data_IF_304946002296
#
_entry.id   IF_304946002296
#
_cell.length_a   1.000
_cell.length_b   1.000
_cell.length_c   1.000
_cell.angle_alpha   90.00
_cell.angle_beta   90.00
_cell.angle_gamma   90.00
#
_symmetry.space_group_name_H-M   'P 1'
#
loop_
_entity.id
_entity.type
_entity.pdbx_description
1 polymer ?
#
# COMPACT_ATOMS: atom_id res chain seq x y z
N UNK A 1 -17.59 36.17 -52.63
CA UNK A 1 -16.80 35.11 -53.34
C UNK A 1 -17.24 33.89 -52.32
N UNK A 2 -17.88 33.00 -53.15
CA UNK A 2 -17.74 31.51 -53.15
C UNK A 2 -17.39 30.61 -53.24
N UNK A 3 -16.71 30.12 -52.06
CA UNK A 3 -16.02 28.72 -52.19
C UNK A 3 -16.67 27.35 -51.87
N UNK A 4 -16.69 26.90 -52.94
CA UNK A 4 -17.16 25.92 -53.98
C UNK A 4 -16.39 24.56 -52.94
N UNK A 5 -17.67 23.98 -51.86
CA UNK A 5 -17.68 22.36 -51.47
C UNK A 5 -17.47 21.54 -52.63
N UNK A 6 -16.18 20.63 -53.38
CA UNK A 6 -16.40 19.19 -54.14
C UNK A 6 -15.44 18.37 -53.33
N UNK A 7 -15.41 17.05 -53.06
CA UNK A 7 -15.41 15.93 -52.89
C UNK A 7 -13.63 15.59 -52.92
N UNK A 8 -12.90 15.34 -51.68
CA UNK A 8 -12.39 14.07 -51.99
C UNK A 8 -12.90 12.67 -51.20
N UNK A 9 -13.64 11.45 -51.81
CA UNK A 9 -13.17 10.22 -51.57
C UNK A 9 -12.00 9.59 -51.84
N UNK A 10 -11.65 9.58 -51.12
CA UNK A 10 -10.39 8.24 -50.75
C UNK A 10 -10.57 7.37 -50.19
N UNK A 11 -10.93 6.20 -50.80
CA UNK A 11 -10.74 4.93 -50.19
C UNK A 11 -9.63 4.48 -49.41
N UNK A 12 -9.60 4.66 -48.38
CA UNK A 12 -8.44 3.80 -47.17
C UNK A 12 -9.44 2.50 -46.92
N UNK A 13 -8.80 1.82 -47.18
CA UNK A 13 -9.13 0.50 -46.53
C UNK A 13 -8.50 0.32 -45.63
N UNK A 14 -9.42 0.39 -44.10
CA UNK A 14 -8.46 0.12 -42.60
C UNK A 14 -8.72 -1.42 -42.88
N UNK A 15 -7.09 -1.65 -42.48
CA UNK A 15 -6.79 -3.45 -42.00
C UNK A 15 -7.45 -2.98 -40.34
N UNK A 16 -8.71 -3.75 -40.03
CA UNK A 16 -8.80 -3.80 -38.34
C UNK A 16 -8.14 -4.37 -37.70
N UNK A 17 -6.90 -4.60 -37.28
CA UNK A 17 -6.89 -5.14 -36.32
C UNK A 17 -7.50 -5.27 -35.21
N UNK A 18 -7.81 -6.22 -34.63
CA UNK A 18 -8.71 -6.44 -33.63
C UNK A 18 -8.15 -6.95 -32.67
N UNK A 19 -7.88 -5.75 -31.64
CA UNK A 19 -7.43 -5.67 -30.68
C UNK A 19 -8.89 -6.99 -29.53
N UNK A 20 -8.13 -8.43 -29.84
CA UNK A 20 -8.75 -9.15 -28.54
C UNK A 20 -8.60 -8.98 -27.35
N UNK A 21 -9.60 -8.45 -26.46
CA UNK A 21 -9.47 -8.41 -25.50
C UNK A 21 -10.09 -9.57 -24.93
N UNK A 22 -8.71 -10.02 -24.55
CA UNK A 22 -9.05 -11.54 -23.36
C UNK A 22 -9.45 -11.08 -22.31
N UNK A 23 -10.91 -11.85 -22.63
CA UNK A 23 -11.35 -11.98 -21.27
C UNK A 23 -11.03 -13.38 -20.74
N UNK A 24 -10.38 -12.40 -19.51
CA UNK A 24 -9.84 -13.60 -18.31
C UNK A 24 -11.23 -14.40 -17.99
N UNK A 25 -11.44 -15.83 -17.99
CA UNK A 25 -12.62 -16.43 -17.41
C UNK A 25 -12.24 -16.04 -15.65
N UNK A 26 -13.49 -15.46 -16.13
CA UNK A 26 -13.87 -15.66 -14.07
C UNK A 26 -14.23 -16.80 -13.55
N UNK A 27 -12.88 -18.27 -13.22
CA UNK A 27 -13.63 -19.01 -13.01
C UNK A 27 -13.19 -19.11 -11.06
N UNK A 28 -13.43 -19.33 -10.21
CA UNK A 28 -14.03 -19.90 -8.91
C UNK A 28 -14.43 -19.10 -8.51
N UNK A 29 -15.17 -19.49 -7.15
CA UNK A 29 -16.25 -18.97 -6.03
C UNK A 29 -15.25 -17.65 -5.68
N UNK A 30 -16.02 -16.13 -5.47
CA UNK A 30 -14.96 -15.05 -4.96
C UNK A 30 -14.18 -15.35 -3.73
N UNK A 31 -12.82 -15.96 -3.00
CA UNK A 31 -12.38 -15.56 -1.80
C UNK A 31 -12.77 -14.46 -1.10
N UNK A 32 -12.56 -14.95 -0.18
CA UNK A 32 -13.08 -14.17 1.33
C UNK A 32 -11.91 -13.17 1.45
N UNK A 33 -12.53 -11.53 1.53
CA UNK A 33 -11.63 -10.57 1.32
C UNK A 33 -10.41 -11.12 2.95
N UNK A 34 -9.59 -10.84 2.68
CA UNK A 34 -8.40 -10.80 3.90
C UNK A 34 -8.28 -9.56 4.85
N UNK A 35 -8.41 -9.81 6.35
CA UNK A 35 -7.86 -8.27 7.04
C UNK A 35 -6.81 -8.74 7.27
N UNK A 36 -5.68 -7.95 7.59
CA UNK A 36 -4.26 -7.98 8.07
C UNK A 36 -4.29 -6.76 8.71
N UNK A 37 -3.20 -6.79 9.94
CA UNK A 37 -3.15 -5.49 10.95
C UNK A 37 -1.71 -5.21 10.50
N UNK A 38 -1.72 -3.65 10.70
CA UNK A 38 -0.17 -3.47 10.44
C UNK A 38 0.02 -3.27 11.98
N UNK A 39 1.06 -4.21 12.53
CA UNK A 39 1.53 -4.42 13.93
C UNK A 39 2.47 -3.51 14.44
N UNK A 40 2.50 -1.93 13.79
CA UNK A 40 3.50 -1.03 14.31
C UNK A 40 2.96 -0.45 15.68
N UNK A 41 1.13 -0.54 15.75
CA UNK A 41 0.53 0.03 17.17
C UNK A 41 0.46 -0.71 18.21
N UNK A 42 0.83 -2.04 17.98
CA UNK A 42 1.09 -3.34 19.12
C UNK A 42 2.42 -3.46 19.32
N UNK A 43 3.20 -2.63 19.41
CA UNK A 43 5.02 -2.33 19.45
C UNK A 43 4.71 -2.74 21.25
N UNK A 44 4.01 -2.35 22.20
CA UNK A 44 4.21 -1.63 23.29
C UNK A 44 3.61 -3.59 24.25
N UNK A 45 3.45 -4.56 23.03
CA UNK A 45 3.42 -5.72 23.35
C UNK A 45 4.35 -6.43 22.80
N UNK A 46 5.95 -6.51 23.46
CA UNK A 46 7.02 -6.85 22.76
C UNK A 46 7.17 -8.59 22.64
N UNK A 47 6.46 -9.69 22.87
CA UNK A 47 6.24 -10.79 22.99
C UNK A 47 5.50 -11.17 21.57
N UNK A 48 5.92 -11.76 20.76
CA UNK A 48 5.59 -12.20 19.33
C UNK A 48 4.26 -13.04 19.39
N UNK A 49 4.41 -13.93 20.58
CA UNK A 49 3.10 -14.82 20.57
C UNK A 49 1.97 -14.08 21.50
N UNK A 50 2.54 -13.05 22.70
CA UNK A 50 1.18 -12.46 23.11
C UNK A 50 0.51 -11.17 22.29
N UNK A 51 1.65 -10.74 21.33
CA UNK A 51 1.22 -9.81 20.48
C UNK A 51 0.31 -10.09 19.19
N UNK A 52 0.41 -12.08 18.66
CA UNK A 52 0.04 -12.81 17.49
C UNK A 52 -1.66 -12.56 17.98
N UNK A 53 -1.74 -13.31 19.24
CA UNK A 53 -2.77 -13.56 20.45
C UNK A 53 -3.91 -12.48 20.12
N UNK A 54 -3.40 -11.42 20.68
CA UNK A 54 -4.15 -9.98 20.94
C UNK A 54 -4.78 -9.65 19.56
N UNK A 55 -3.82 -9.90 18.57
CA UNK A 55 -4.45 -9.39 17.18
C UNK A 55 -5.68 -10.27 16.37
N UNK A 56 -5.23 -11.51 17.03
CA UNK A 56 -6.12 -12.52 16.50
C UNK A 56 -7.69 -12.61 17.49
N UNK A 57 -7.43 -12.38 18.63
CA UNK A 57 -8.53 -11.91 19.32
C UNK A 57 -9.05 -10.54 18.54
N UNK A 58 -8.65 -9.76 18.18
CA UNK A 58 -9.47 -8.46 17.20
C UNK A 58 -9.88 -8.86 16.31
N UNK A 59 -10.35 -10.41 15.84
CA UNK A 59 -10.47 -10.93 14.77
C UNK A 59 -9.80 -10.90 13.56
N UNK A 60 -8.75 -10.06 13.24
CA UNK A 60 -7.76 -10.14 12.05
C UNK A 60 -7.34 -11.98 11.76
N UNK A 61 -7.43 -11.51 10.10
CA UNK A 61 -6.41 -12.66 9.30
C UNK A 61 -5.28 -13.15 9.39
N UNK A 62 -4.78 -11.64 9.39
CA UNK A 62 -2.77 -12.04 9.40
C UNK A 62 -2.49 -10.40 9.85
N UNK A 63 -0.90 -10.50 9.71
CA UNK A 63 0.15 -9.41 10.38
C UNK A 63 0.22 -9.34 9.71
N UNK A 64 0.73 -7.96 9.13
CA UNK A 64 2.09 -7.22 8.86
C UNK A 64 3.22 -6.89 9.58
N UNK A 65 4.12 -7.74 9.88
CA UNK A 65 5.17 -7.32 11.14
C UNK A 65 5.91 -5.79 10.41
N UNK A 66 6.54 -5.60 11.14
CA UNK A 66 7.71 -4.49 10.99
C UNK A 66 9.15 -4.67 10.79
N UNK A 67 10.04 -4.78 10.21
CA UNK A 67 11.72 -5.03 10.51
C UNK A 67 12.50 -4.39 10.10
N UNK A 68 12.44 -2.85 11.52
CA UNK A 68 12.62 -1.75 11.41
C UNK A 68 13.32 -1.53 12.46
N UNK A 69 14.43 -0.44 12.76
CA UNK A 69 14.67 0.17 13.96
C UNK A 69 13.25 0.41 14.92
N UNK A 70 13.36 0.05 16.08
CA UNK A 70 12.42 -0.36 16.88
C UNK A 70 11.13 -0.51 16.66
N UNK A 71 11.70 -1.26 15.47
CA UNK A 71 9.70 -2.32 15.29
C UNK A 71 9.89 -3.41 15.89
N UNK A 72 8.73 -4.14 15.52
CA UNK A 72 8.78 -5.97 16.66
C UNK A 72 10.43 -6.54 16.03
N UNK A 73 10.77 -6.48 14.79
CA UNK A 73 12.27 -6.91 14.84
C UNK A 73 13.02 -5.99 14.35
N UNK A 74 13.96 -6.16 15.09
CA UNK A 74 15.06 -5.13 14.45
C UNK A 74 15.99 -5.51 13.38
N UNK A 75 16.43 -4.65 12.36
CA UNK A 75 17.21 -5.68 11.31
C UNK A 75 18.38 -6.66 11.52
N UNK A 76 18.84 -6.13 12.24
CA UNK A 76 20.23 -6.89 12.91
C UNK A 76 19.73 -8.36 13.55
N UNK A 77 18.87 -8.67 13.99
CA UNK A 77 18.27 -9.69 14.17
C UNK A 77 17.31 -10.69 13.36
N UNK A 78 17.18 -10.29 11.81
CA UNK A 78 16.31 -10.42 11.15
C UNK A 78 16.18 -12.39 10.73
N UNK A 79 16.85 -12.53 10.49
CA UNK A 79 17.76 -13.80 10.61
C UNK A 79 17.04 -14.66 11.45
N UNK A 80 16.48 -14.47 12.45
CA UNK A 80 16.31 -15.57 13.98
C UNK A 80 14.71 -14.80 14.32
N UNK A 81 14.49 -14.01 14.34
CA UNK A 81 13.57 -13.24 14.91
C UNK A 81 12.24 -13.04 13.81
N UNK A 82 12.48 -12.81 12.48
CA UNK A 82 11.42 -12.80 11.67
C UNK A 82 10.56 -14.54 11.56
N UNK A 83 11.91 -15.00 12.30
CA UNK A 83 11.24 -16.78 11.88
C UNK A 83 10.48 -17.34 13.38
N UNK A 84 10.60 -16.19 14.51
CA UNK A 84 9.76 -16.46 15.58
C UNK A 84 8.63 -15.55 15.40
N UNK A 85 8.49 -14.22 14.93
CA UNK A 85 7.57 -13.56 14.21
C UNK A 85 6.45 -14.57 13.52
N UNK A 86 6.80 -14.81 12.48
CA UNK A 86 6.16 -15.62 11.75
C UNK A 86 5.31 -17.09 12.33
N UNK A 87 6.30 -17.53 12.96
CA UNK A 87 5.57 -19.39 13.76
C UNK A 87 4.62 -18.51 14.84
N UNK A 88 4.82 -17.56 15.52
CA UNK A 88 3.56 -16.93 16.35
C UNK A 88 2.47 -16.74 16.04
N UNK A 89 2.60 -15.84 14.52
CA UNK A 89 1.13 -15.60 13.65
C UNK A 89 0.47 -17.02 13.50
N UNK A 90 1.35 -18.27 12.97
CA UNK A 90 0.77 -18.79 12.76
C UNK A 90 0.15 -19.89 13.88
N UNK A 91 1.07 -19.75 14.52
CA UNK A 91 0.08 -20.57 16.30
C UNK A 91 -1.39 -19.72 16.53
N UNK A 92 -1.19 -18.47 16.29
CA UNK A 92 -2.25 -17.81 16.76
C UNK A 92 -3.73 -17.69 15.69
N UNK A 93 -2.93 -18.53 14.28
CA UNK A 93 -3.68 -18.73 13.29
C UNK A 93 -3.98 -17.58 12.34
N UNK A 94 -2.82 -16.49 12.35
CA UNK A 94 -2.62 -15.64 11.33
C UNK A 94 -1.92 -15.80 10.53
N UNK A 95 -1.71 -15.01 9.30
CA UNK A 95 -1.19 -15.50 8.17
C UNK A 95 -0.38 -13.81 8.82
N UNK A 96 0.92 -14.32 8.22
CA UNK A 96 2.30 -13.40 8.10
C UNK A 96 3.12 -13.51 6.84
N UNK A 97 2.56 -12.39 5.93
CA UNK A 97 3.21 -12.93 4.31
C UNK A 97 3.53 -11.78 4.09
N UNK A 98 3.27 -10.30 4.76
CA UNK A 98 3.94 -9.05 4.05
C UNK A 98 4.77 -8.64 5.35
N UNK A 99 5.76 -7.84 5.44
CA UNK A 99 6.45 -6.77 6.26
C UNK A 99 7.00 -5.79 5.51
N UNK A 100 7.00 -4.85 6.59
CA UNK A 100 7.62 -3.49 6.69
C UNK A 100 8.95 -2.84 7.10
N UNK A 101 9.69 -2.32 6.24
CA UNK A 101 11.16 -2.84 6.47
C UNK A 101 11.55 -1.18 6.27
N UNK A 102 12.39 -0.73 6.73
CA UNK A 102 13.22 0.79 6.72
C UNK A 102 14.22 1.42 5.92
N UNK A 103 14.62 0.06 4.71
CA UNK A 103 15.45 0.47 3.70
C UNK A 103 14.46 1.25 2.17
N UNK A 104 15.11 1.76 1.64
CA UNK A 104 14.72 2.63 0.46
C UNK A 104 15.12 2.14 -0.79
N UNK A 105 16.08 1.62 -0.76
CA UNK A 105 17.09 0.67 -2.18
C UNK A 105 17.24 -0.80 -1.34
N UNK A 106 17.32 -1.57 -2.97
CA UNK A 106 17.78 -2.65 -2.80
C UNK A 106 19.04 -3.24 -2.20
N UNK A 107 19.79 -2.42 -2.57
CA UNK A 107 21.18 -2.11 -2.73
C UNK A 107 21.62 -1.41 -1.40
N UNK A 108 20.97 -0.38 -0.23
CA UNK A 108 20.99 -0.19 0.86
C UNK A 108 21.58 -0.89 2.09
N UNK A 109 22.73 -0.81 3.28
CA UNK A 109 23.63 -1.85 3.51
C UNK A 109 22.33 -2.22 4.46
N UNK A 110 22.09 -3.86 4.49
CA UNK A 110 21.66 -4.24 5.15
C UNK A 110 20.22 -5.09 4.48
N UNK A 111 19.94 -4.44 3.22
CA UNK A 111 18.60 -4.91 2.47
C UNK A 111 18.51 -6.31 2.24
N UNK A 112 19.59 -6.61 1.60
CA UNK A 112 19.67 -8.25 1.40
C UNK A 112 19.48 -8.82 2.34
N UNK A 113 19.99 -8.48 3.64
CA UNK A 113 20.10 -9.57 4.16
C UNK A 113 18.74 -9.57 5.41
N UNK A 114 18.12 -8.60 5.28
CA UNK A 114 16.66 -8.94 5.54
C UNK A 114 15.55 -9.27 4.78
N UNK A 115 15.89 -8.98 3.79
CA UNK A 115 14.62 -9.54 2.66
C UNK A 115 15.10 -11.33 2.50
N UNK A 116 16.55 -11.40 2.96
CA UNK A 116 16.89 -12.78 2.19
C UNK A 116 16.06 -13.76 3.56
N UNK A 117 15.99 -13.30 5.06
CA UNK A 117 15.83 -13.75 6.31
C UNK A 117 14.13 -13.63 6.19
N UNK A 118 13.24 -12.43 5.24
CA UNK A 118 12.03 -12.69 5.17
C UNK A 118 11.78 -13.70 4.58
N UNK A 119 12.25 -14.04 3.28
CA UNK A 119 12.06 -15.26 2.05
C UNK A 119 12.25 -16.51 2.97
N UNK A 120 13.24 -16.53 3.34
CA UNK A 120 13.83 -17.91 4.43
C UNK A 120 12.58 -17.77 5.88
N UNK A 121 11.56 -17.49 5.98
CA UNK A 121 10.87 -17.54 6.70
C UNK A 121 9.27 -17.14 6.22
N UNK A 122 9.50 -17.33 4.94
CA UNK A 122 8.85 -17.64 4.08
C UNK A 122 7.24 -16.45 4.22
N UNK A 123 7.70 -14.98 4.02
CA UNK A 123 7.17 -13.85 3.35
C UNK A 123 6.95 -13.77 2.29
N UNK A 124 6.35 -13.46 1.48
CA UNK A 124 5.98 -13.26 -0.01
C UNK A 124 6.45 -11.74 -0.33
N UNK A 125 5.91 -10.91 0.19
CA UNK A 125 5.99 -9.31 -0.23
C UNK A 125 6.83 -8.80 1.32
N UNK A 126 7.42 -7.51 1.03
CA UNK A 126 7.51 -6.63 1.68
C UNK A 126 7.70 -5.27 1.16
N UNK A 127 7.22 -4.05 2.25
CA UNK A 127 7.05 -2.59 2.07
C UNK A 127 8.34 -2.06 2.38
N UNK A 128 9.15 -0.90 1.46
CA UNK A 128 10.27 -0.43 2.05
C UNK A 128 9.75 0.95 2.34
N UNK A 129 10.61 2.15 2.61
CA UNK A 129 10.28 3.55 3.39
C UNK A 129 10.16 4.25 2.12
N UNK A 130 9.98 5.52 2.19
CA UNK A 130 9.80 6.49 1.11
C UNK A 130 10.65 7.03 0.50
N UNK A 131 10.69 7.62 -0.97
CA UNK A 131 11.52 8.50 -1.89
C UNK A 131 10.68 10.05 -1.51
N UNK A 132 12.18 10.58 -1.46
CA UNK A 132 11.49 11.98 -1.31
C UNK A 132 12.48 12.76 -2.54
N UNK A 133 11.38 14.12 -2.51
CA UNK A 133 11.98 14.64 -3.79
C UNK A 133 13.36 15.83 -2.86
N UNK A 134 14.36 15.81 -3.67
CA UNK A 134 15.24 16.94 -3.50
C UNK A 134 14.67 18.41 -4.37
N UNK A 135 14.37 19.18 -3.77
CA UNK A 135 14.39 20.74 -4.61
C UNK A 135 15.80 21.38 -4.95
N UNK A 136 16.55 20.28 -4.62
CA UNK A 136 18.41 21.21 -5.33
C UNK A 136 18.24 20.48 -6.69
N UNK A 137 17.04 19.54 -7.08
CA UNK A 137 16.95 18.84 -8.40
C UNK A 137 16.44 18.95 -9.16
N UNK A 138 16.46 19.09 -10.43
CA UNK A 138 14.91 18.96 -11.59
C UNK A 138 14.23 17.79 -11.09
N UNK A 139 13.30 17.74 -11.66
CA UNK A 139 11.75 16.98 -11.75
C UNK A 139 12.68 15.86 -11.88
N UNK A 140 13.29 15.84 -13.26
CA UNK A 140 13.45 14.76 -14.05
C UNK A 140 14.70 14.42 -13.13
N UNK A 141 15.72 14.73 -12.48
CA UNK A 141 16.51 13.79 -12.02
C UNK A 141 15.81 13.22 -10.83
N UNK A 142 15.18 13.55 -10.24
CA UNK A 142 14.15 13.35 -8.89
C UNK A 142 13.55 12.26 -9.47
N UNK A 143 13.29 11.97 -10.49
CA UNK A 143 12.33 11.00 -11.30
C UNK A 143 13.30 9.98 -11.54
N UNK A 144 14.57 10.00 -11.92
CA UNK A 144 15.72 9.23 -12.51
C UNK A 144 15.90 8.88 -11.09
N UNK A 145 16.17 9.31 -10.32
CA UNK A 145 16.77 8.79 -9.12
C UNK A 145 16.08 7.85 -8.18
N UNK A 146 14.61 8.40 -8.23
CA UNK A 146 13.66 6.80 -7.67
C UNK A 146 13.97 5.88 -8.85
N UNK A 147 14.01 6.07 -10.18
CA UNK A 147 13.25 5.06 -11.21
C UNK A 147 14.89 4.03 -10.74
N UNK A 148 16.27 4.26 -10.79
CA UNK A 148 17.13 3.61 -9.88
C UNK A 148 17.12 2.92 -8.75
N UNK A 149 15.74 3.72 -8.04
CA UNK A 149 15.59 2.86 -6.27
C UNK A 149 14.61 2.03 -6.70
N UNK A 150 13.94 1.82 -7.64
CA UNK A 150 12.91 0.97 -7.77
C UNK A 150 13.77 -0.55 -8.74
N UNK A 151 14.78 0.23 -9.86
CA UNK A 151 15.43 -1.14 -10.45
C UNK A 151 16.45 -1.91 -9.44
N UNK A 152 16.66 -1.33 -8.24
CA UNK A 152 17.61 -2.08 -7.47
C UNK A 152 16.73 -2.62 -6.69
N UNK A 153 15.59 -2.22 -5.91
CA UNK A 153 14.65 -2.64 -5.64
C UNK A 153 13.73 -4.64 -6.23
N UNK A 154 13.49 -4.04 -7.66
CA UNK A 154 13.54 -5.45 -8.42
C UNK A 154 14.53 -6.11 -8.44
N UNK A 155 15.51 -5.76 -8.48
CA UNK A 155 16.92 -6.92 -8.67
C UNK A 155 17.37 -7.92 -7.34
N UNK A 156 16.54 -7.16 -6.01
CA UNK A 156 16.67 -7.97 -4.88
C UNK A 156 15.17 -8.62 -4.60
N UNK A 157 14.70 -8.21 -5.08
CA UNK A 157 12.83 -9.13 -5.08
C UNK A 157 13.25 -10.56 -6.45
N UNK A 158 13.83 -10.03 -7.46
CA UNK A 158 13.99 -11.11 -8.28
C UNK A 158 15.02 -11.99 -7.50
N UNK A 159 16.10 -11.83 -6.76
CA UNK A 159 16.89 -12.58 -6.32
C UNK A 159 16.49 -13.22 -4.93
N UNK A 160 15.22 -13.28 -4.75
CA UNK A 160 14.58 -13.41 -3.26
C UNK A 160 13.45 -14.10 -3.58
N UNK A 161 12.91 -14.12 -4.74
CA UNK A 161 11.52 -14.56 -4.56
C UNK A 161 10.23 -13.51 -3.94
N UNK A 162 10.88 -12.56 -3.47
CA UNK A 162 9.94 -11.67 -2.21
C UNK A 162 9.14 -10.83 -3.61
N UNK A 163 8.08 -9.79 -3.53
CA UNK A 163 7.79 -8.77 -4.07
C UNK A 163 7.68 -7.59 -3.00
N UNK A 164 8.50 -6.23 -4.16
CA UNK A 164 8.80 -5.15 -3.08
C UNK A 164 7.87 -4.38 -3.65
N UNK A 165 7.07 -3.68 -2.15
CA UNK A 165 5.99 -2.86 -2.32
C UNK A 165 6.03 -1.16 -2.16
N UNK A 166 5.51 -0.67 -2.58
CA UNK A 166 5.62 1.22 -2.63
C UNK A 166 4.13 1.14 -2.16
N UNK A 167 4.38 2.18 -1.19
CA UNK A 167 3.47 2.42 -0.65
C UNK A 167 2.83 3.86 -0.92
N UNK A 168 1.88 4.50 -1.22
CA UNK A 168 2.11 5.76 -1.67
C UNK A 168 1.25 6.62 -0.30
N UNK A 169 1.80 7.51 0.02
CA UNK A 169 1.53 8.20 1.48
C UNK A 169 2.22 10.02 0.99
N UNK A 170 0.96 10.61 2.15
CA UNK A 170 0.77 12.15 1.94
C UNK A 170 1.64 13.04 2.21
N UNK A 171 2.51 14.06 1.74
CA UNK A 171 3.10 14.75 2.56
C UNK A 171 2.81 15.47 3.78
N UNK A 172 3.47 15.33 5.14
CA UNK A 172 2.98 15.44 6.46
C UNK A 172 3.96 17.00 6.81
N UNK A 173 4.57 17.03 5.90
CA UNK A 173 5.43 18.34 6.26
C UNK A 173 5.85 19.16 4.81
N UNK A 174 5.28 20.69 5.11
CA UNK A 174 5.90 21.32 3.79
C UNK A 174 6.69 21.48 3.21
N UNK A 175 7.97 21.19 3.83
CA UNK A 175 9.17 20.80 3.66
C UNK A 175 9.85 19.80 3.21
N UNK A 176 9.14 18.98 2.77
CA UNK A 176 9.54 16.74 2.87
C UNK A 176 8.43 16.38 1.87
N UNK A 177 8.77 16.69 0.44
CA UNK A 177 7.87 16.17 -0.52
C UNK A 177 7.93 14.52 -0.75
N UNK A 178 7.02 13.69 -0.86
CA UNK A 178 7.22 12.46 -0.72
C UNK A 178 6.81 12.10 -2.42
N UNK A 179 7.72 11.48 -2.94
CA UNK A 179 7.23 10.81 -4.03
C UNK A 179 6.19 9.73 -3.84
N UNK A 180 5.19 9.65 -5.03
CA UNK A 180 3.74 8.88 -4.67
C UNK A 180 2.83 9.40 -4.13
N UNK A 181 3.00 10.87 -3.77
CA UNK A 181 2.01 11.03 -2.58
C UNK A 181 1.04 11.30 -3.60
N UNK A 182 0.92 11.57 -4.97
CA UNK A 182 -0.33 12.07 -5.59
C UNK A 182 -0.43 10.76 -6.54
N UNK A 183 0.31 9.70 -6.19
CA UNK A 183 -0.09 8.50 -7.21
C UNK A 183 0.21 8.61 -8.75
N UNK A 184 0.16 9.74 -9.24
CA UNK A 184 0.18 9.94 -10.88
C UNK A 184 1.92 10.02 -10.89
N UNK A 185 2.54 10.17 -10.53
CA UNK A 185 3.91 10.09 -10.57
C UNK A 185 4.75 8.43 -9.97
N UNK A 186 3.97 8.41 -8.99
CA UNK A 186 4.20 6.71 -8.84
C UNK A 186 3.93 6.25 -10.16
N UNK A 187 2.63 6.06 -11.23
CA UNK A 187 2.49 5.57 -12.03
C UNK A 187 2.81 5.44 -13.61
N UNK A 188 3.61 6.96 -13.47
CA UNK A 188 4.85 7.07 -14.38
C UNK A 188 6.07 6.62 -14.23
N UNK A 189 6.25 5.80 -12.86
CA UNK A 189 7.67 4.63 -12.71
C UNK A 189 7.41 3.38 -12.83
N UNK A 190 6.23 2.80 -11.77
CA UNK A 190 6.06 1.76 -12.20
C UNK A 190 5.16 0.90 -13.15
N UNK A 191 4.86 1.41 -14.37
CA UNK A 191 4.62 1.26 -15.31
C UNK A 191 5.59 0.33 -15.96
N UNK A 192 6.86 0.66 -15.88
CA UNK A 192 8.63 0.02 -16.38
C UNK A 192 8.78 -0.83 -15.45
N UNK A 193 7.82 -1.26 -14.68
CA UNK A 193 8.47 -2.34 -13.41
C UNK A 193 7.48 -3.59 -13.74
N UNK A 194 7.90 -5.14 -13.65
CA UNK A 194 7.21 -6.44 -13.78
C UNK A 194 6.39 -6.39 -12.36
N UNK A 195 5.02 -6.73 -12.56
CA UNK A 195 3.93 -6.66 -11.76
C UNK A 195 3.87 -7.55 -10.30
N UNK A 196 5.06 -8.69 -10.48
CA UNK A 196 5.34 -9.74 -9.79
C UNK A 196 6.63 -9.74 -9.41
N UNK A 197 7.37 -8.60 -9.22
CA UNK A 197 8.15 -8.44 -8.51
C UNK A 197 8.20 -7.02 -7.61
N UNK A 198 7.93 -5.87 -8.78
CA UNK A 198 7.70 -4.89 -8.21
C UNK A 198 5.84 -4.54 -7.87
N UNK A 199 5.44 -3.91 -6.59
CA UNK A 199 4.09 -3.87 -6.31
C UNK A 199 3.63 -2.35 -5.60
N UNK A 200 2.11 -2.34 -5.23
CA UNK A 200 1.91 -1.13 -5.10
C UNK A 200 1.07 -1.64 -3.77
N UNK A 201 1.51 -0.98 -2.54
CA UNK A 201 0.39 -0.95 -1.54
C UNK A 201 -0.38 0.17 -1.15
N UNK A 202 -1.41 0.12 -1.73
CA UNK A 202 -2.70 1.38 -1.96
C UNK A 202 -3.28 1.68 -0.85
N UNK A 203 -2.94 2.99 -0.49
CA UNK A 203 -3.58 3.63 0.89
C UNK A 203 -4.58 4.93 -0.07
N UNK A 204 -5.71 4.37 -0.03
CA UNK A 204 -6.61 4.94 -0.46
C UNK A 204 -7.17 6.25 0.45
N UNK A 205 -6.42 6.65 2.20
CA UNK A 205 -7.03 8.01 2.37
C UNK A 205 -5.71 8.86 1.86
N UNK A 206 -4.78 8.21 1.92
CA UNK A 206 -3.60 8.87 1.40
C UNK A 206 -3.82 9.26 -0.20
N UNK A 207 -4.19 8.60 -1.19
CA UNK A 207 -4.96 9.17 -2.31
C UNK A 207 -5.75 9.89 -2.05
N UNK A 208 -6.62 9.97 -1.42
CA UNK A 208 -7.93 10.87 -1.32
C UNK A 208 -7.26 12.26 -0.91
N UNK A 209 -6.58 12.17 0.40
CA UNK A 209 -5.99 13.49 1.04
C UNK A 209 -5.38 14.07 -0.41
N UNK A 210 -4.55 13.49 -1.02
CA UNK A 210 -3.43 14.67 -1.94
C UNK A 210 -4.68 14.99 -2.97
N UNK A 211 -5.59 14.29 -3.42
CA UNK A 211 -5.84 13.94 -4.74
C UNK A 211 -7.55 14.58 -4.86
N UNK A 212 -7.95 14.96 -3.88
CA UNK A 212 -9.43 14.40 -3.56
C UNK A 212 -10.10 13.25 -4.40
N UNK A 213 -11.32 14.02 -5.31
CA UNK A 213 -11.96 12.66 -5.99
C UNK A 213 -11.66 12.15 -6.70
N UNK A 214 -10.07 12.63 -7.32
CA UNK A 214 -9.05 12.12 -8.93
C UNK A 214 -8.61 10.54 -8.22
N UNK A 215 -8.57 10.01 -7.01
CA UNK A 215 -8.20 8.84 -5.97
C UNK A 215 -8.85 7.86 -6.96
N UNK A 216 -10.41 8.10 -7.50
CA UNK A 216 -10.95 6.64 -8.40
C UNK A 216 -10.27 6.73 -9.69
N UNK A 217 -9.57 7.69 -9.70
CA UNK A 217 -8.90 7.78 -11.48
C UNK A 217 -7.36 6.73 -10.92
N UNK A 218 -6.35 7.25 -9.90
CA UNK A 218 -5.25 7.42 -9.64
C UNK A 218 -5.17 5.60 -9.15
N UNK A 219 -6.43 4.87 -9.06
CA UNK A 219 -6.23 3.31 -8.21
C UNK A 219 -6.62 2.91 -9.27
N UNK A 220 -6.61 3.44 -10.89
CA UNK A 220 -7.36 2.30 -11.60
C UNK A 220 -5.75 2.22 -12.73
N UNK A 221 -4.98 3.38 -12.60
CA UNK A 221 -3.72 3.49 -13.27
C UNK A 221 -2.66 2.50 -13.02
N UNK A 222 -2.90 2.29 -11.21
CA UNK A 222 -1.94 1.14 -10.34
C UNK A 222 -2.28 0.04 -10.58
N UNK A 223 -3.58 -0.02 -10.66
CA UNK A 223 -4.34 -1.82 -10.93
C UNK A 223 -3.67 -2.93 -10.65
N UNK A 224 -2.98 -3.00 -12.12
CA UNK A 224 -2.20 -3.75 -12.08
C UNK A 224 -0.77 -4.68 -11.09
N UNK A 225 -0.25 -3.30 -10.54
CA UNK A 225 0.78 -3.60 -9.29
C UNK A 225 0.45 -3.11 -7.92
N UNK A 226 -1.00 -3.47 -7.57
CA UNK A 226 -1.54 -4.02 -6.51
C UNK A 226 -1.66 -4.96 -5.67
N UNK A 227 -0.71 -5.00 -4.62
CA UNK A 227 -0.70 -6.20 -3.88
C UNK A 227 -1.70 -6.09 -2.64
N UNK A 228 -0.88 -5.22 -2.14
CA UNK A 228 -1.89 -4.30 -0.38
C UNK A 228 -2.85 -3.35 -0.76
N UNK A 229 -3.97 -3.38 -0.48
CA UNK A 229 -5.15 -2.15 0.39
C UNK A 229 -4.86 -1.75 1.22
N UNK A 230 -4.31 -0.47 1.85
CA UNK A 230 -4.34 0.10 2.83
C UNK A 230 -5.65 1.02 2.67
N UNK A 231 -5.97 0.52 4.60
CA UNK A 231 -7.01 0.82 5.41
C UNK A 231 -7.05 2.16 6.29
N UNK A 232 -7.42 3.16 6.00
CA UNK A 232 -7.44 4.02 7.32
C UNK A 232 -8.86 4.85 6.90
N UNK A 233 -8.96 6.15 8.02
CA UNK A 233 -9.95 7.20 8.03
C UNK A 233 -9.53 8.28 8.07
N UNK A 234 -10.07 9.50 7.73
CA UNK A 234 -9.40 10.94 8.03
C UNK A 234 -10.65 12.08 7.68
N UNK A 235 -10.10 13.05 8.24
CA UNK A 235 -11.54 14.52 7.45
C UNK A 235 -10.78 15.25 7.48
N UNK A 236 -10.75 16.25 7.42
CA UNK A 236 -10.20 17.81 7.43
C UNK A 236 -10.48 18.63 7.97
N UNK A 237 -9.83 19.77 8.80
CA UNK A 237 -10.13 20.19 10.10
C UNK A 237 -9.20 21.80 10.05
N UNK A 238 -9.53 22.78 10.06
CA UNK A 238 -8.66 24.33 9.96
C UNK A 238 -7.16 23.89 11.34
N UNK A 239 -6.13 24.43 10.16
CA UNK A 239 -5.05 24.16 11.48
C UNK A 239 -5.46 25.34 12.69
N UNK A 240 -4.89 24.51 13.97
CA UNK A 240 -5.27 25.46 15.17
C UNK A 240 -4.44 26.53 15.20
N UNK A 241 -2.84 26.42 14.34
CA UNK A 241 -1.78 28.13 14.03
C UNK A 241 -2.63 28.75 12.89
N UNK A 242 -2.92 28.25 11.86
CA UNK A 242 -3.66 28.98 11.11
C UNK A 242 -4.93 28.62 10.38
N UNK A 243 -5.89 29.01 11.13
CA UNK A 243 -7.12 28.90 10.57
C UNK A 243 -7.94 28.97 9.29
N UNK A 244 -6.81 29.48 8.21
CA UNK A 244 -7.21 29.61 6.71
C UNK A 244 -6.59 28.58 5.81
N UNK A 245 -5.67 27.85 6.94
CA UNK A 245 -5.16 26.46 6.26
C UNK A 245 -5.83 25.18 7.19
N UNK A 246 -6.25 24.29 6.30
CA UNK A 246 -6.86 22.78 6.15
C UNK A 246 -5.57 21.88 6.73
N UNK A 247 -5.77 20.99 7.82
CA UNK A 247 -4.99 20.03 7.99
C UNK A 247 -5.50 18.69 8.18
N UNK A 248 -5.12 17.58 7.63
CA UNK A 248 -5.80 16.21 8.22
C UNK A 248 -6.03 15.47 9.64
N UNK A 249 -6.97 15.02 9.62
CA UNK A 249 -7.23 14.51 11.29
C UNK A 249 -7.19 13.17 10.87
N UNK A 250 -6.33 12.30 11.50
CA UNK A 250 -6.64 10.30 11.24
C UNK A 250 -7.74 10.31 12.27
N UNK A 251 -8.94 9.62 12.11
CA UNK A 251 -9.57 9.10 12.76
C UNK A 251 -9.89 7.61 13.20
N UNK A 252 -10.91 6.69 13.60
CA UNK A 252 -11.10 5.73 13.99
C UNK A 252 -12.24 4.99 11.97
N UNK A 253 -12.12 4.23 12.11
CA UNK A 253 -12.86 3.64 10.66
C UNK A 253 -14.25 3.91 10.78
N UNK A 254 -14.55 4.76 9.56
CA UNK A 254 -15.98 5.27 9.82
C UNK A 254 -16.36 6.63 10.69
N UNK A 255 -15.38 7.56 10.97
CA UNK A 255 -15.88 8.58 11.58
C UNK A 255 -15.33 9.49 10.55
N UNK A 256 -14.65 9.43 9.20
CA UNK A 256 -13.77 10.41 8.27
C UNK A 256 -14.67 10.00 7.41
N UNK A 257 -14.27 10.97 6.42
CA UNK A 257 -15.02 11.22 4.97
C UNK A 257 -14.23 10.17 3.52
N UNK A 258 -13.42 8.88 4.06
CA UNK A 258 -13.16 7.88 2.59
C UNK A 258 -14.76 7.77 2.15
N UNK A 259 -15.02 7.51 1.24
CA UNK A 259 -16.43 6.90 0.88
C UNK A 259 -16.13 5.56 0.37
N UNK A 260 -16.56 5.00 1.45
CA UNK A 260 -16.20 3.42 1.52
C UNK A 260 -16.97 2.72 0.97
N UNK A 261 -18.39 3.21 0.75
CA UNK A 261 -19.44 2.44 -0.73
C UNK A 261 -18.44 2.82 -1.93
N UNK A 262 -17.97 3.46 -2.26
CA UNK A 262 -17.79 4.29 -3.44
C UNK A 262 -16.63 3.18 -4.01
N UNK A 263 -15.71 3.27 -2.77
CA UNK A 263 -14.26 2.59 -2.78
C UNK A 263 -14.76 0.97 -3.13
N UNK A 264 -15.81 0.44 -2.47
CA UNK A 264 -15.60 -0.93 -3.09
C UNK A 264 -16.52 -1.18 -4.43
N UNK A 265 -17.23 0.16 -4.89
CA UNK A 265 -17.65 -0.55 -6.30
C UNK A 265 -16.20 -0.34 -7.53
N UNK A 266 -15.48 0.69 -6.43
CA UNK A 266 -14.13 1.19 -7.67
C UNK A 266 -13.38 -0.86 -7.55
N UNK A 267 -13.31 -0.98 -6.39
CA UNK A 267 -12.35 -2.32 -6.42
C UNK A 267 -13.29 -3.53 -6.90
N UNK A 268 -14.51 -3.04 -7.22
CA UNK A 268 -15.19 -4.33 -8.28
C UNK A 268 -14.92 -4.13 -9.76
N UNK A 269 -15.23 -2.66 -10.25
CA UNK A 269 -14.59 -2.10 -11.19
C UNK A 269 -13.54 -2.91 -12.06
N UNK A 270 -12.33 -2.14 -11.36
CA UNK A 270 -11.34 -3.18 -11.18
C UNK A 270 -10.86 -4.58 -10.89
N UNK A 271 -11.81 -5.13 -10.69
CA UNK A 271 -11.47 -6.54 -9.89
C UNK A 271 -10.32 -6.97 -9.33
N UNK A 272 -10.18 -5.91 -8.57
CA UNK A 272 -9.46 -5.56 -7.43
C UNK A 272 -9.54 -7.08 -6.10
N UNK A 273 -8.70 -7.82 -5.79
CA UNK A 273 -9.03 -8.41 -4.60
C UNK A 273 -7.81 -8.49 -3.86
N UNK A 274 -7.15 -8.26 -3.66
CA UNK A 274 -5.46 -8.11 -2.75
C UNK A 274 -6.22 -7.97 -1.23
N UNK A 275 -5.29 -8.31 -0.32
CA UNK A 275 -5.37 -7.79 0.94
C UNK A 275 -5.72 -6.97 1.25
N UNK A 276 -6.14 -6.77 2.37
CA UNK A 276 -6.07 -5.43 3.08
C UNK A 276 -5.52 -5.29 4.44
N UNK A 277 -4.70 -4.40 4.52
CA UNK A 277 -4.24 -4.16 5.68
C UNK A 277 -4.73 -2.67 6.80
N UNK A 278 -5.01 -2.91 7.05
CA UNK A 278 -5.56 -2.08 8.33
C UNK A 278 -4.42 -1.24 9.38
N UNK A 279 -4.33 0.22 8.94
CA UNK A 279 -3.71 0.86 9.84
C UNK A 279 -4.41 1.92 10.77
N UNK A 280 -3.60 2.04 12.16
CA UNK A 280 -4.19 3.43 13.21
C UNK A 280 -3.10 4.28 13.18
N UNK A 281 -3.37 5.29 12.37
CA UNK A 281 -2.60 6.36 12.53
C UNK A 281 -2.83 8.17 13.42
N UNK A 282 -4.07 7.09 13.82
CA UNK A 282 -5.03 8.42 14.90
C UNK A 282 -4.16 8.13 16.30
N UNK A 283 -4.87 8.43 17.30
CA UNK A 283 -4.48 8.32 18.83
C UNK A 283 -4.69 6.72 19.43
N UNK A 284 -4.32 5.82 19.18
CA UNK A 284 -4.45 4.54 19.47
C UNK A 284 -4.21 3.85 20.60
N UNK A 285 -4.69 3.61 21.78
CA UNK A 285 -4.54 3.31 23.02
C UNK A 285 -3.17 2.44 22.62
N UNK A 286 -2.35 2.47 24.01
CA UNK A 286 -1.37 1.63 24.46
C UNK A 286 -1.62 0.73 25.46
N UNK A 287 -2.83 0.43 25.69
CA UNK A 287 -2.91 -0.65 26.80
C UNK A 287 -4.25 -1.69 26.10
N UNK A 288 -3.57 -3.16 26.47
CA UNK A 288 -4.65 -4.31 25.32
C UNK A 288 -6.17 -4.09 25.49
N UNK A 289 -6.95 -3.68 26.76
CA UNK A 289 -7.90 -3.79 26.12
C UNK A 289 -8.40 -2.38 25.64
N UNK A 290 -7.85 -1.49 25.36
CA UNK A 290 -7.96 -0.49 24.56
C UNK A 290 -7.63 -0.57 22.67
N UNK A 291 -6.74 -1.29 22.95
CA UNK A 291 -6.04 -1.80 21.79
C UNK A 291 -7.20 -2.81 21.13
N UNK A 292 -7.95 -3.79 21.97
CA UNK A 292 -8.88 -4.54 21.36
C UNK A 292 -9.91 -3.94 20.87
N UNK A 293 -10.50 -2.94 22.09
CA UNK A 293 -11.79 -2.40 21.55
C UNK A 293 -11.42 -1.17 20.42
N UNK A 294 -10.47 -0.95 19.98
CA UNK A 294 -10.17 -0.20 19.04
C UNK A 294 -10.05 -0.48 17.18
N UNK A 295 -9.21 -1.95 18.02
CA UNK A 295 -9.14 -2.57 16.20
C UNK A 295 -10.06 -3.69 16.23
N UNK A 296 -11.23 -4.32 16.69
CA UNK A 296 -12.14 -4.91 16.62
C UNK A 296 -13.19 -3.88 16.17
N UNK A 297 -13.26 -2.56 16.88
CA UNK A 297 -14.33 -1.68 16.21
C UNK A 297 -13.94 -1.38 14.46
N UNK A 298 -12.40 -0.98 14.45
CA UNK A 298 -12.20 -0.91 12.78
C UNK A 298 -12.52 -1.89 11.93
N UNK A 299 -12.39 -3.22 12.46
CA UNK A 299 -12.48 -4.30 11.60
C UNK A 299 -13.98 -4.60 11.17
N UNK A 300 -14.72 -4.22 12.22
CA UNK A 300 -15.78 -4.65 11.69
C UNK A 300 -16.92 -4.49 11.05
N UNK A 301 -16.56 -2.41 11.30
CA UNK A 301 -16.75 -1.54 9.80
C UNK A 301 -16.07 -1.76 8.81
N UNK A 302 -14.88 -2.22 8.54
CA UNK A 302 -14.06 -2.25 7.23
C UNK A 302 -15.04 -3.80 6.51
N UNK A 303 -15.31 -4.68 7.26
CA UNK A 303 -15.95 -5.87 7.10
C UNK A 303 -17.54 -5.49 6.62
N UNK A 304 -17.79 -4.60 7.48
CA UNK A 304 -19.50 -3.97 6.64
C UNK A 304 -19.50 -3.64 5.75
N UNK A 305 -18.33 -2.50 5.02
CA UNK A 305 -18.17 -1.91 3.91
C UNK A 305 -18.00 -2.68 2.90
N UNK A 306 -16.59 -3.41 3.16
CA UNK A 306 -16.27 -4.13 1.94
C UNK A 306 -16.26 -5.88 2.05
N UNK A 307 -16.98 -6.11 2.70
CA UNK A 307 -17.21 -7.96 2.92
C UNK A 307 -16.26 -8.65 3.43
#
# INVERSE_FOLDING_TARGET
>A
MKLNRRCFLGTAAMAAAGCATRSVPMAGGAAKPEYHVFSRVFQFIRDYDRAAAVMKRCGYDGVEWTARPKGFVEPANAARDLKRAKRAAERAGLKAESLVVSFLRGDDPGAEDVVRAAADAGFTSFRGAYFRYDPAKTMQANLDDVKRGFESLERLARKTGLKACYQNHSTYNPKIELFGSVVWDLAQIIRDFDPSYVGVQYDVMHAQAETGPSWMHSIGIVAPWIDILCLKDFWFEPDPKNPKMWRRHLCPAGEGIVPWSRYREILQQYALRPRYTVHFDYDFPEDEAGAIRCATADLTFYRSQLG
#
